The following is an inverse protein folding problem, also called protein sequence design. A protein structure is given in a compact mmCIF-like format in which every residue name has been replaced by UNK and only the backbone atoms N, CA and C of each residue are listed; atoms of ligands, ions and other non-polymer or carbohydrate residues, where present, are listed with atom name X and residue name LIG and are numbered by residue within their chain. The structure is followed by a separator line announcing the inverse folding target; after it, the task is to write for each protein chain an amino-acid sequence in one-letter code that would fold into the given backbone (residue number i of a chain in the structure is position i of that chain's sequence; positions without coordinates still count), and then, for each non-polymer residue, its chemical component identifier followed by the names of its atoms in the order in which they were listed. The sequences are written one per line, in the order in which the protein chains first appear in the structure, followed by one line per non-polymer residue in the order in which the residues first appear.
data_IF_116255359707
#
_entry.id   IF_116255359707
#
_cell.length_a   1.000
_cell.length_b   1.000
_cell.length_c   1.000
_cell.angle_alpha   90.00
_cell.angle_beta   90.00
_cell.angle_gamma   90.00
#
_symmetry.space_group_name_H-M   'P 1'
#
loop_
_entity.id
_entity.type
_entity.pdbx_description
1 polymer ?
#
# COMPACT_ATOMS: atom_id res chain seq x y z
N UNK A 1 9.84 7.44 19.83
CA UNK A 1 8.89 6.36 19.37
C UNK A 1 9.65 5.08 19.54
N UNK A 2 9.38 3.78 20.19
CA UNK A 2 9.90 2.70 20.05
C UNK A 2 9.86 2.45 18.92
N UNK A 3 11.02 2.07 17.46
CA UNK A 3 10.35 0.99 16.36
C UNK A 3 9.92 -0.06 16.91
N UNK A 4 8.87 -0.82 16.98
CA UNK A 4 8.31 -1.89 16.61
C UNK A 4 9.17 -2.91 16.08
N UNK A 5 9.51 -4.01 16.26
CA UNK A 5 10.47 -4.70 15.27
C UNK A 5 9.39 -5.50 15.08
N UNK A 6 9.36 -5.96 13.71
CA UNK A 6 8.42 -6.93 13.36
C UNK A 6 8.68 -8.48 13.34
N UNK A 7 7.76 -9.09 14.06
CA UNK A 7 8.12 -10.57 14.21
C UNK A 7 8.47 -11.33 12.39
N UNK A 8 9.17 -12.29 12.75
CA UNK A 8 9.70 -13.19 11.20
C UNK A 8 8.50 -13.31 10.82
N UNK A 9 7.35 -13.81 11.57
CA UNK A 9 5.90 -14.16 11.00
C UNK A 9 5.06 -13.00 9.97
N UNK A 10 5.15 -11.72 10.90
CA UNK A 10 4.67 -10.45 10.38
C UNK A 10 5.22 -10.14 9.34
N UNK A 11 6.48 -10.15 9.11
CA UNK A 11 7.42 -10.24 8.10
C UNK A 11 7.07 -11.01 6.57
N UNK A 12 7.05 -12.33 7.41
CA UNK A 12 6.37 -13.08 5.68
C UNK A 12 5.30 -12.73 5.51
N UNK A 13 4.39 -12.22 6.39
CA UNK A 13 2.94 -12.11 5.89
C UNK A 13 2.74 -10.68 5.05
N UNK A 14 4.03 -9.83 5.62
CA UNK A 14 3.75 -8.53 4.89
C UNK A 14 4.16 -8.51 3.55
N UNK A 15 5.57 -9.95 3.28
CA UNK A 15 5.95 -9.86 1.67
C UNK A 15 4.88 -10.44 1.10
N UNK A 16 4.03 -11.59 1.51
CA UNK A 16 2.86 -12.13 1.05
C UNK A 16 1.90 -11.43 0.64
N UNK A 17 1.25 -10.33 1.29
CA UNK A 17 0.48 -9.26 1.06
C UNK A 17 0.79 -8.20 -0.14
N UNK A 18 1.92 -7.55 0.10
CA UNK A 18 2.75 -6.93 -1.20
C UNK A 18 2.77 -7.75 -2.37
N UNK A 19 3.10 -8.82 -2.39
CA UNK A 19 3.36 -9.90 -3.14
C UNK A 19 1.82 -9.71 -4.38
N UNK A 20 0.38 -10.16 -3.15
CA UNK A 20 -0.45 -10.29 -4.20
C UNK A 20 -1.16 -9.22 -4.49
N UNK A 21 -1.01 -8.11 -3.90
CA UNK A 21 -1.16 -6.97 -4.16
C UNK A 21 -0.16 -6.56 -5.46
N UNK A 22 0.54 -6.79 -5.66
CA UNK A 22 1.01 -6.37 -7.04
C UNK A 22 1.26 -7.46 -7.93
N UNK A 23 -0.14 -8.58 -7.91
CA UNK A 23 -0.14 -9.57 -8.86
C UNK A 23 -1.66 -8.54 -9.43
N UNK A 24 -2.29 -7.68 -8.99
CA UNK A 24 -3.51 -7.16 -9.41
C UNK A 24 -3.31 -5.43 -9.53
N UNK A 25 -1.56 -4.83 -9.14
CA UNK A 25 -1.92 -3.44 -9.58
C UNK A 25 -0.78 -3.35 -9.56
N UNK A 26 0.03 -2.33 -10.34
CA UNK A 26 1.13 -1.66 -10.80
C UNK A 26 1.17 -0.67 -10.17
N UNK A 27 2.78 -0.21 -10.15
CA UNK A 27 2.49 1.37 -9.61
C UNK A 27 2.02 2.53 -10.70
N UNK A 28 1.53 3.49 -10.58
CA UNK A 28 1.26 4.97 -11.39
C UNK A 28 2.08 5.71 -11.15
N UNK A 29 2.37 6.30 -11.63
CA UNK A 29 3.46 7.71 -11.27
C UNK A 29 2.84 9.01 -11.29
N UNK A 30 1.92 9.37 -11.68
CA UNK A 30 0.85 10.35 -11.83
C UNK A 30 -1.05 9.94 -11.74
N UNK A 31 -1.57 10.75 -11.56
CA UNK A 31 -3.08 10.71 -11.77
C UNK A 31 -3.29 10.12 -12.82
N UNK A 32 -2.71 10.80 -14.30
CA UNK A 32 -2.80 11.18 -15.07
C UNK A 32 -2.79 8.95 -16.29
N UNK A 33 -2.15 8.40 -15.49
CA UNK A 33 -1.64 7.28 -15.21
C UNK A 33 -2.36 6.31 -14.61
N UNK A 34 -2.89 6.21 -13.73
CA UNK A 34 -4.07 5.47 -12.67
C UNK A 34 -5.05 5.51 -13.29
N UNK A 35 -5.28 4.14 -13.00
CA UNK A 35 -6.25 3.39 -13.02
C UNK A 35 -7.60 3.76 -12.14
N UNK A 36 -7.03 3.44 -10.94
CA UNK A 36 -7.15 3.19 -9.56
C UNK A 36 -6.78 4.17 -8.66
N UNK A 37 -7.60 4.85 -7.45
CA UNK A 37 -7.26 5.52 -6.52
C UNK A 37 -7.94 4.82 -5.05
N UNK A 38 -6.84 4.48 -4.45
CA UNK A 38 -7.12 4.14 -2.71
C UNK A 38 -6.48 5.09 -1.92
N UNK A 39 -7.69 5.64 -0.79
CA UNK A 39 -7.02 6.23 0.37
C UNK A 39 -6.39 5.22 1.38
N UNK A 40 -5.40 5.31 1.99
CA UNK A 40 -4.59 5.20 2.93
C UNK A 40 -5.13 3.85 3.82
N UNK A 41 -7.13 4.74 4.46
CA UNK A 41 -7.62 3.77 5.04
C UNK A 41 -7.94 2.54 4.07
N UNK A 42 -8.50 2.53 2.48
CA UNK A 42 -8.93 1.27 1.78
C UNK A 42 -7.48 0.51 1.38
N UNK A 43 -6.60 0.98 0.96
CA UNK A 43 -4.98 0.03 1.33
C UNK A 43 -4.89 -0.41 2.88
N UNK A 44 -4.95 0.05 3.67
CA UNK A 44 -4.99 -0.56 5.35
C UNK A 44 -6.01 -1.90 5.43
N UNK A 45 -7.62 -1.85 4.78
CA UNK A 45 -8.59 -2.64 4.86
C UNK A 45 -8.20 -3.65 3.54
N UNK A 46 -7.40 -3.49 2.22
CA UNK A 46 -7.08 -4.23 1.94
C UNK A 46 -6.33 -5.09 2.09
N UNK A 47 -5.19 -5.25 2.83
CA UNK A 47 -4.59 -5.75 3.58
C UNK A 47 -4.61 -6.01 5.09
N UNK A 48 -5.83 -5.95 5.08
CA UNK A 48 -6.62 -6.97 6.73
C UNK A 48 -6.05 -8.09 7.00
N UNK A 49 -5.11 -8.34 7.62
CA UNK A 49 -4.40 -9.83 7.78
C UNK A 49 -4.76 -10.38 8.85
N UNK A 50 -4.57 -11.90 8.99
CA UNK A 50 -4.43 -12.56 10.66
C UNK A 50 -3.53 -11.84 11.27
N UNK A 51 -2.57 -11.33 10.62
CA UNK A 51 -1.53 -10.91 11.53
C UNK A 51 -1.10 -9.48 11.91
N UNK A 52 -0.83 -9.02 12.99
CA UNK A 52 -1.00 -7.38 13.28
C UNK A 52 0.45 -6.95 12.52
N UNK A 53 -0.22 -5.72 11.31
CA UNK A 53 0.95 -5.59 10.72
C UNK A 53 0.87 -4.13 10.81
N UNK A 54 1.91 -3.35 11.37
CA UNK A 54 1.53 -1.73 11.69
C UNK A 54 1.54 -1.07 10.22
N UNK A 55 0.94 -0.27 10.35
CA UNK A 55 0.19 0.33 8.90
C UNK A 55 1.08 1.15 7.90
N UNK A 56 1.95 1.91 9.23
CA UNK A 56 3.21 2.23 8.42
C UNK A 56 4.16 1.62 7.76
N UNK A 57 4.50 0.25 8.32
CA UNK A 57 5.30 -0.74 7.79
C UNK A 57 4.63 -1.57 6.19
N UNK A 58 3.49 -1.42 6.15
CA UNK A 58 2.82 -1.70 4.48
C UNK A 58 2.84 -0.67 3.52
N UNK A 59 2.81 0.77 4.28
CA UNK A 59 3.01 2.16 3.71
C UNK A 59 4.66 2.11 3.29
N UNK A 60 5.33 1.99 3.73
CA UNK A 60 6.81 2.09 3.62
C UNK A 60 7.34 0.70 2.28
N UNK A 61 6.11 -0.68 2.68
CA UNK A 61 6.65 -1.26 1.78
C UNK A 61 6.07 -1.04 0.50
N UNK A 62 5.20 -0.76 -0.07
CA UNK A 62 4.00 0.18 -0.92
C UNK A 62 5.59 1.20 -1.29
N UNK A 63 5.62 2.12 -0.94
CA UNK A 63 6.71 3.00 -1.17
C UNK A 63 8.16 2.62 -1.91
N UNK A 64 8.39 1.30 -1.03
CA UNK A 64 9.75 0.52 -1.60
C UNK A 64 9.38 0.10 -2.85
N UNK A 65 8.39 -0.56 -3.32
CA UNK A 65 7.49 -1.42 -4.14
C UNK A 65 7.34 0.12 -5.41
N UNK A 66 7.66 1.29 -5.12
CA UNK A 66 7.55 2.11 -6.30
C UNK A 66 6.47 2.85 -6.52
N UNK A 67 5.35 2.55 -5.67
CA UNK A 67 3.63 3.19 -5.51
C UNK A 67 3.92 4.79 -5.36
N UNK A 68 3.21 5.45 -5.66
CA UNK A 68 3.02 6.51 -5.44
C UNK A 68 2.16 7.08 -4.40
N UNK A 69 2.45 7.74 -3.55
CA UNK A 69 1.02 8.32 -2.70
C UNK A 69 1.21 9.81 -2.61
N UNK A 70 0.06 10.39 -3.20
CA UNK A 70 0.06 11.87 -3.44
C UNK A 70 -1.25 12.58 -1.91
N UNK A 71 -1.11 13.91 -1.56
CA UNK A 71 -2.46 14.39 -0.79
C UNK A 71 -3.28 14.52 -2.03
N UNK A 72 -4.52 14.31 -1.84
CA UNK A 72 -5.87 14.80 -2.63
C UNK A 72 -6.30 16.22 -2.42
N UNK A 73 -6.21 16.88 -3.64
CA UNK A 73 -6.37 18.34 -3.56
C UNK A 73 -7.50 19.02 -3.02
N UNK A 74 -7.67 20.05 -2.13
CA UNK A 74 -8.76 20.62 -0.71
C UNK A 74 -9.25 19.73 -0.14
N UNK A 75 -8.49 18.66 0.51
CA UNK A 75 -8.45 17.69 1.58
C UNK A 75 -7.45 16.98 2.39
N UNK A 76 -7.56 16.87 4.12
CA UNK A 76 -6.48 16.29 5.09
C UNK A 76 -6.25 14.81 4.70
N UNK A 77 -6.55 13.86 2.90
CA UNK A 77 -6.50 12.85 3.04
C UNK A 77 -5.49 12.57 1.74
N UNK A 78 -4.67 11.14 1.83
CA UNK A 78 -3.48 10.77 1.07
C UNK A 78 -4.32 9.77 0.38
N UNK A 79 -4.07 9.78 -0.88
CA UNK A 79 -4.46 8.45 -1.85
C UNK A 79 -2.83 8.10 -2.61
N UNK A 80 -3.33 6.22 -3.01
CA UNK A 80 -2.24 5.83 -3.50
C UNK A 80 -2.93 5.75 -5.02
N UNK A 81 -1.64 6.11 -5.85
CA UNK A 81 -1.84 5.86 -7.48
C UNK A 81 -1.47 4.75 -8.10
N UNK A 82 -2.63 3.83 -8.41
CA UNK A 82 -2.35 2.60 -8.91
C UNK A 82 -3.35 2.14 -10.21
N UNK A 83 -2.29 1.95 -11.33
CA UNK A 83 -2.64 1.15 -12.61
C UNK A 83 -2.54 -0.41 -12.65
N UNK A 84 -3.78 -0.94 -12.72
CA UNK A 84 -4.52 -2.37 -13.39
C UNK A 84 -3.53 -3.26 -14.01
N UNK A 85 -3.27 -4.15 -13.47
CA UNK A 85 -1.99 -5.01 -14.65
C UNK A 85 -2.79 -5.95 -15.74
N UNK A 86 -4.18 -6.54 -15.51
CA UNK A 86 -5.77 -6.17 -16.47
C UNK A 86 -6.51 -7.37 -15.63
N UNK A 87 -7.82 -6.71 -16.05
CA UNK A 87 -9.36 -7.79 -15.96
C UNK A 87 -8.66 -8.68 -16.65
#
# INVERSE_FOLDING_TARGET
MCKKELTEQAIQALDDLITEFMKRYAPAKSWEQADEHFTSSEIAEMFNSVYPIPLENIFEALKSNGFTCVPLSGQPTFVWLLTLKQK
#
